data_IF_112932069843
#
_entry.id   IF_112932069843
#
_cell.length_a   1.000
_cell.length_b   1.000
_cell.length_c   1.000
_cell.angle_alpha   90.00
_cell.angle_beta   90.00
_cell.angle_gamma   90.00
#
_symmetry.space_group_name_H-M   'P 1'
#
loop_
_entity.id
_entity.type
_entity.pdbx_description
1 polymer ?
#
# COMPACT_ATOMS: atom_id res chain seq x y z
N UNK A 1 -6.21 44.81 15.55
CA UNK A 1 -6.19 45.84 14.65
C UNK A 1 -4.78 45.06 13.86
N UNK A 2 -4.75 44.31 13.15
CA UNK A 2 -4.20 43.38 12.35
C UNK A 2 -3.38 44.22 11.28
N UNK A 3 -2.35 44.53 11.08
CA UNK A 3 -1.61 45.66 9.75
C UNK A 3 -1.23 44.49 8.54
N UNK A 4 -2.51 44.23 8.06
CA UNK A 4 -2.14 44.27 6.28
C UNK A 4 -1.08 44.82 5.61
N UNK A 5 0.00 43.75 5.63
CA UNK A 5 1.13 44.05 4.67
C UNK A 5 1.10 44.39 3.44
N UNK A 6 0.85 45.37 2.86
CA UNK A 6 1.34 45.75 1.20
C UNK A 6 2.37 45.26 1.08
N UNK A 7 2.24 44.13 -0.10
CA UNK A 7 3.24 43.98 -0.94
C UNK A 7 3.36 44.11 -1.90
N UNK A 8 4.47 44.77 -2.30
CA UNK A 8 4.68 45.89 -3.41
C UNK A 8 4.83 44.78 -4.47
N UNK A 9 4.36 45.76 -5.76
CA UNK A 9 4.04 44.86 -6.53
C UNK A 9 5.24 44.68 -7.63
N UNK A 10 6.61 45.29 -6.96
CA UNK A 10 7.62 45.01 -7.51
C UNK A 10 8.42 43.73 -7.27
N UNK A 11 7.92 44.02 -6.07
CA UNK A 11 8.72 42.76 -5.14
C UNK A 11 8.06 41.22 -5.95
N UNK A 12 6.40 41.73 -5.99
CA UNK A 12 6.08 40.17 -6.68
C UNK A 12 6.35 39.84 -8.11
N UNK A 13 6.49 41.02 -8.76
CA UNK A 13 7.14 40.84 -10.32
C UNK A 13 8.77 40.31 -10.10
N UNK A 14 9.68 40.88 -9.32
CA UNK A 14 10.77 40.40 -9.30
C UNK A 14 10.60 38.93 -8.80
N UNK A 15 10.10 38.38 -8.00
CA UNK A 15 9.85 37.01 -6.97
C UNK A 15 9.58 36.08 -8.18
N UNK A 16 8.64 36.28 -9.25
CA UNK A 16 7.91 35.43 -10.09
C UNK A 16 9.45 35.63 -11.44
N UNK A 17 9.83 36.07 -12.15
CA UNK A 17 10.85 36.05 -12.62
C UNK A 17 11.99 35.25 -12.39
N UNK A 18 12.40 35.15 -10.99
CA UNK A 18 13.30 34.27 -10.06
C UNK A 18 12.74 33.35 -9.73
N UNK A 19 11.49 32.99 -9.36
CA UNK A 19 10.52 31.45 -9.25
C UNK A 19 10.80 30.93 -10.42
N UNK A 20 10.37 31.75 -11.68
CA UNK A 20 9.96 30.94 -13.28
C UNK A 20 10.68 29.89 -13.17
N UNK A 21 12.15 30.11 -13.63
CA UNK A 21 12.61 29.24 -14.23
C UNK A 21 13.48 28.12 -13.45
N UNK A 22 12.87 28.01 -12.03
CA UNK A 22 12.69 26.74 -10.64
C UNK A 22 11.45 25.76 -11.23
N UNK A 23 10.47 26.74 -11.35
CA UNK A 23 9.47 25.85 -11.60
C UNK A 23 8.77 25.45 -12.84
N UNK A 24 9.72 25.86 -13.75
CA UNK A 24 10.08 25.25 -15.11
C UNK A 24 11.04 24.08 -15.43
N UNK A 25 12.06 24.04 -14.62
CA UNK A 25 12.82 22.94 -14.50
C UNK A 25 12.22 21.47 -13.27
N UNK A 26 11.39 22.05 -12.45
CA UNK A 26 11.49 21.24 -11.86
C UNK A 26 9.87 20.53 -11.20
N UNK A 27 9.30 20.91 -12.54
CA UNK A 27 7.85 20.54 -12.85
C UNK A 27 7.86 19.14 -13.93
N UNK A 28 9.03 19.06 -15.13
CA UNK A 28 9.44 17.94 -15.80
C UNK A 28 10.12 16.97 -15.05
N UNK A 29 11.06 17.30 -13.56
CA UNK A 29 11.33 16.43 -13.14
C UNK A 29 10.73 15.31 -12.05
N UNK A 30 9.70 16.09 -11.71
CA UNK A 30 8.23 15.63 -11.00
C UNK A 30 7.55 14.68 -11.69
N UNK A 31 7.27 15.15 -12.85
CA UNK A 31 6.45 14.49 -14.01
C UNK A 31 6.74 13.29 -14.28
N UNK A 32 8.55 13.34 -14.97
CA UNK A 32 9.23 12.18 -15.02
C UNK A 32 9.57 11.25 -14.36
N UNK A 33 9.43 11.46 -12.30
CA UNK A 33 9.56 10.75 -11.34
C UNK A 33 7.91 9.56 -11.47
N UNK A 34 7.33 11.16 -11.70
CA UNK A 34 5.72 10.20 -11.44
C UNK A 34 5.62 8.88 -12.60
N UNK A 35 6.05 9.41 -13.55
CA UNK A 35 5.59 8.72 -14.96
C UNK A 35 6.91 7.07 -14.49
N UNK A 36 7.90 7.47 -14.10
CA UNK A 36 8.78 6.18 -13.35
C UNK A 36 8.23 5.54 -12.14
N UNK A 37 6.66 6.54 -11.17
CA UNK A 37 6.54 5.53 -10.64
C UNK A 37 5.22 4.69 -10.89
N UNK A 38 4.90 4.94 -12.23
CA UNK A 38 3.83 4.29 -12.56
C UNK A 38 3.97 2.92 -13.78
N UNK A 39 5.02 3.00 -14.01
CA UNK A 39 5.94 2.57 -15.08
C UNK A 39 5.99 1.32 -13.88
N UNK A 40 6.84 1.21 -12.51
CA UNK A 40 7.33 0.87 -11.97
C UNK A 40 6.29 -0.25 -11.09
N UNK A 41 5.11 0.33 -10.67
CA UNK A 41 3.92 -0.16 -10.37
C UNK A 41 3.50 -1.11 -11.29
N UNK A 42 2.86 -0.20 -12.85
CA UNK A 42 2.52 -1.43 -13.71
C UNK A 42 3.67 -2.89 -14.06
N UNK A 43 4.42 -2.55 -13.86
CA UNK A 43 5.57 -3.56 -14.11
C UNK A 43 5.40 -4.63 -12.75
N UNK A 44 5.66 -4.02 -11.36
CA UNK A 44 5.31 -5.11 -10.72
C UNK A 44 4.07 -6.02 -10.54
N UNK A 45 2.90 -5.44 -10.96
CA UNK A 45 1.64 -5.83 -10.95
C UNK A 45 1.69 -7.12 -11.86
N UNK A 46 2.35 -6.38 -13.57
CA UNK A 46 2.29 -7.36 -13.71
C UNK A 46 3.37 -8.85 -13.79
N UNK A 47 4.40 -8.21 -13.37
CA UNK A 47 5.17 -9.42 -13.02
C UNK A 47 4.55 -10.70 -11.85
N UNK A 48 3.91 -9.99 -11.03
CA UNK A 48 2.85 -10.79 -10.03
C UNK A 48 1.85 -11.66 -10.52
N UNK A 49 1.53 -11.14 -11.68
CA UNK A 49 0.53 -12.14 -12.62
C UNK A 49 0.89 -13.21 -13.24
N UNK A 50 2.47 -12.73 -13.93
CA UNK A 50 2.73 -13.63 -14.57
C UNK A 50 3.09 -14.88 -13.55
N UNK A 51 3.85 -14.80 -12.37
CA UNK A 51 4.48 -15.48 -11.81
C UNK A 51 4.13 -16.07 -10.51
N UNK A 52 2.88 -15.14 -9.58
CA UNK A 52 2.18 -15.70 -8.74
C UNK A 52 0.97 -16.29 -9.07
N UNK A 53 0.28 -15.75 -10.40
CA UNK A 53 -1.28 -15.99 -10.71
C UNK A 53 -0.93 -17.57 -11.54
N UNK A 54 0.37 -17.80 -11.75
CA UNK A 54 0.47 -19.06 -12.74
C UNK A 54 0.40 -19.95 -11.56
N UNK A 55 0.89 -19.72 -9.91
CA UNK A 55 0.75 -20.73 -9.01
C UNK A 55 -0.72 -20.37 -8.53
N UNK A 56 -1.09 -19.72 -8.58
CA UNK A 56 -2.81 -19.56 -7.87
C UNK A 56 -2.75 -18.51 -6.58
N UNK A 57 -1.78 -18.34 -6.73
CA UNK A 57 -1.34 -17.37 -5.38
C UNK A 57 -1.54 -15.81 -6.11
N UNK A 58 -2.12 -15.32 -5.44
CA UNK A 58 -3.23 -13.93 -5.67
C UNK A 58 -2.85 -12.45 -4.73
N UNK A 59 -2.39 -12.87 -3.21
CA UNK A 59 -2.53 -12.17 -1.94
C UNK A 59 -0.86 -11.95 -1.42
N UNK A 60 -0.43 -10.74 -0.77
CA UNK A 60 0.44 -10.78 0.05
C UNK A 60 0.21 -10.38 1.43
N UNK A 61 0.62 -11.65 2.46
CA UNK A 61 0.46 -11.09 3.79
C UNK A 61 1.55 -10.36 4.12
N UNK A 62 1.32 -9.20 5.54
CA UNK A 62 2.87 -8.99 5.76
C UNK A 62 1.87 -8.54 7.13
N UNK A 63 2.45 -9.20 8.24
CA UNK A 63 2.33 -8.88 9.94
C UNK A 63 3.50 -9.20 10.45
N UNK A 64 3.76 -8.85 11.79
CA UNK A 64 4.79 -8.92 12.84
C UNK A 64 4.19 -10.05 14.22
N UNK A 65 4.84 -10.72 14.82
CA UNK A 65 5.03 -11.49 15.90
C UNK A 65 4.53 -10.46 17.00
N UNK A 66 3.78 -9.41 17.47
CA UNK A 66 3.06 -8.68 18.27
C UNK A 66 2.18 -9.13 18.38
N UNK A 67 2.20 -9.48 19.68
CA UNK A 67 0.32 -10.28 21.05
C UNK A 67 -0.40 -9.75 20.72
N UNK A 68 -0.33 -8.67 19.99
CA UNK A 68 -1.54 -7.93 19.40
C UNK A 68 -2.85 -8.52 18.71
N UNK A 69 -1.90 -8.75 18.23
CA UNK A 69 -2.46 -9.57 16.19
C UNK A 69 -1.95 -10.45 16.13
N UNK A 70 -0.92 -10.90 16.33
CA UNK A 70 -0.44 -12.24 15.68
C UNK A 70 -1.32 -13.57 15.64
N UNK A 71 -1.92 -13.87 16.63
CA UNK A 71 -2.27 -14.82 16.50
C UNK A 71 -3.70 -15.14 16.20
N UNK A 72 -4.34 -13.52 16.08
CA UNK A 72 -5.70 -13.19 15.24
C UNK A 72 -5.27 -12.98 13.67
N UNK A 73 -4.30 -13.12 13.12
CA UNK A 73 -3.45 -13.39 12.02
C UNK A 73 -3.25 -14.57 11.48
N UNK A 74 -2.48 -15.04 12.40
CA UNK A 74 -2.51 -17.10 11.96
C UNK A 74 -3.48 -17.60 12.14
N UNK A 75 -4.48 -17.91 13.14
CA UNK A 75 -5.56 -18.28 13.29
C UNK A 75 -6.52 -18.07 12.48
N UNK A 76 -7.34 -16.98 12.20
CA UNK A 76 -8.50 -15.93 11.58
C UNK A 76 -7.96 -15.89 10.32
N UNK A 77 -7.22 -15.03 10.11
CA UNK A 77 -6.95 -13.94 8.75
C UNK A 77 -6.02 -14.95 7.43
N UNK A 78 -5.60 -15.65 8.18
CA UNK A 78 -4.22 -16.28 7.09
C UNK A 78 -5.15 -17.78 6.72
N UNK A 79 -5.64 -18.82 7.42
CA UNK A 79 -6.18 -19.46 7.30
C UNK A 79 -7.47 -19.31 6.01
N UNK A 80 -8.34 -18.32 5.94
CA UNK A 80 -8.94 -17.80 4.94
C UNK A 80 -8.54 -17.54 3.87
N UNK A 81 -6.87 -17.60 3.23
CA UNK A 81 -6.47 -17.47 2.22
C UNK A 81 -6.10 -18.86 1.35
N UNK A 82 -6.30 -19.49 2.32
CA UNK A 82 -6.41 -21.31 1.47
C UNK A 82 -4.78 -21.62 0.81
N UNK A 83 -3.70 -21.18 1.27
CA UNK A 83 -2.53 -21.25 0.94
C UNK A 83 -2.24 -20.19 -0.38
N UNK A 84 -3.13 -19.22 -1.03
CA UNK A 84 -2.99 -18.33 -2.09
C UNK A 84 -2.44 -17.05 -1.56
N UNK A 85 -1.39 -17.28 -0.72
CA UNK A 85 -0.66 -16.11 -0.16
C UNK A 85 0.61 -16.60 0.35
N UNK A 86 1.47 -15.02 -0.17
CA UNK A 86 2.99 -15.46 0.12
C UNK A 86 2.99 -14.60 1.58
N UNK A 87 3.51 -14.89 2.87
CA UNK A 87 3.32 -14.19 3.89
C UNK A 87 5.06 -13.43 4.40
N UNK A 88 4.47 -13.00 4.90
CA UNK A 88 6.62 -12.17 5.15
C UNK A 88 6.23 -11.52 6.86
N UNK A 89 7.10 -11.84 7.82
CA UNK A 89 6.82 -11.72 8.63
C UNK A 89 8.07 -10.62 9.08
N UNK A 90 7.65 -8.98 9.46
CA UNK A 90 7.86 -7.95 9.57
C UNK A 90 8.96 -8.08 10.72
N UNK A 91 8.35 -9.13 11.66
CA UNK A 91 9.27 -9.26 13.04
C UNK A 91 11.01 -9.73 12.40
N UNK A 92 11.31 -10.36 11.21
CA UNK A 92 12.29 -10.92 10.50
C UNK A 92 12.91 -10.31 9.37
N UNK A 93 12.45 -8.93 9.17
CA UNK A 93 12.50 -8.23 8.35
C UNK A 93 14.36 -8.02 7.64
N UNK A 94 15.26 -8.67 9.12
CA UNK A 94 16.64 -8.31 8.55
C UNK A 94 17.09 -9.61 7.69
N UNK A 95 15.81 -9.99 8.02
CA UNK A 95 16.48 -11.31 6.89
C UNK A 95 16.15 -11.23 5.50
N UNK A 96 15.24 -10.59 5.25
CA UNK A 96 13.97 -10.40 4.40
C UNK A 96 15.29 -10.50 2.87
N UNK A 97 15.23 -11.05 1.74
CA UNK A 97 15.80 -10.47 0.49
C UNK A 97 15.04 -9.52 -0.11
N UNK A 98 16.15 -8.14 -0.08
CA UNK A 98 15.54 -7.18 -0.24
C UNK A 98 14.80 -6.71 -1.97
N UNK A 99 15.65 -7.61 -2.70
CA UNK A 99 15.38 -7.65 -4.46
C UNK A 99 14.29 -8.71 -4.46
N UNK A 100 13.71 -9.11 -3.83
CA UNK A 100 12.54 -10.25 -3.39
C UNK A 100 11.27 -10.02 -4.49
N UNK A 101 10.60 -10.34 -4.97
CA UNK A 101 9.20 -9.89 -5.69
C UNK A 101 8.32 -9.31 -4.62
N UNK A 102 8.23 -10.33 -3.24
CA UNK A 102 7.14 -10.24 -2.14
C UNK A 102 7.39 -8.83 -1.37
N UNK A 103 9.01 -8.66 -1.21
CA UNK A 103 9.16 -7.22 -0.57
C UNK A 103 9.16 -6.10 -1.51
N UNK A 104 9.53 -6.16 -3.00
CA UNK A 104 9.26 -5.12 -4.12
C UNK A 104 7.80 -4.37 -3.77
N UNK A 105 6.63 -5.55 -4.04
CA UNK A 105 5.34 -5.70 -4.00
C UNK A 105 4.84 -4.83 -2.39
N UNK A 106 5.79 -5.80 -1.13
CA UNK A 106 4.89 -4.66 -0.20
C UNK A 106 5.67 -3.01 -0.12
N UNK A 107 6.58 -2.84 -0.39
CA UNK A 107 7.25 -1.67 -0.26
C UNK A 107 6.52 -0.60 -1.12
N UNK A 108 6.30 -1.24 -2.61
CA UNK A 108 5.54 -0.26 -3.17
C UNK A 108 3.76 0.16 -3.04
N UNK A 109 3.11 -1.09 -2.76
CA UNK A 109 1.90 -1.17 -2.40
C UNK A 109 1.58 -0.87 -0.75
N UNK A 110 2.28 -1.13 0.27
CA UNK A 110 1.92 -0.77 1.62
C UNK A 110 1.80 0.91 2.10
N UNK A 111 2.65 1.39 1.01
CA UNK A 111 3.33 3.18 1.46
C UNK A 111 3.82 2.77 2.92
N UNK A 112 4.20 3.86 3.97
CA UNK A 112 4.51 4.71 4.54
C UNK A 112 4.03 4.23 6.29
N UNK A 113 2.44 4.73 5.75
CA UNK A 113 1.96 4.22 7.52
C UNK A 113 0.94 3.05 7.30
N UNK A 114 0.97 2.62 8.74
CA UNK A 114 -0.11 1.32 9.27
C UNK A 114 0.28 0.32 8.04
N UNK A 115 1.37 -0.28 8.13
CA UNK A 115 1.52 -0.40 6.20
C UNK A 115 1.78 -2.36 7.65
N UNK A 116 1.53 -2.74 8.73
CA UNK A 116 1.56 -3.82 9.18
C UNK A 116 0.37 -3.89 10.69
N UNK A 117 -0.32 -4.56 10.38
CA UNK A 117 -0.87 -6.04 9.62
C UNK A 117 -1.82 -5.44 8.49
N UNK A 118 -0.97 -5.74 7.02
CA UNK A 118 -1.53 -5.39 6.17
C UNK A 118 -1.84 -7.21 5.28
N UNK A 119 -2.72 -7.09 4.44
CA UNK A 119 -3.23 -7.58 3.64
C UNK A 119 -3.01 -7.04 2.04
N UNK A 120 -2.90 -7.83 0.91
CA UNK A 120 -2.76 -6.83 -0.12
C UNK A 120 -2.69 -7.78 -1.13
N UNK A 121 -4.13 -7.95 -2.40
CA UNK A 121 -4.84 -8.80 -2.86
C UNK A 121 -4.14 -8.29 -4.25
N UNK A 122 -3.76 -9.19 -5.05
CA UNK A 122 -3.14 -8.56 -6.52
C UNK A 122 -3.54 -9.41 -7.52
N UNK A 123 -4.85 -8.80 -8.41
CA UNK A 123 -5.37 -9.37 -9.19
C UNK A 123 -5.55 -9.12 -10.52
N UNK A 124 -5.26 -10.52 -11.40
CA UNK A 124 -5.25 -10.02 -12.73
C UNK A 124 -5.88 -8.78 -13.16
N UNK A 125 -5.70 -8.20 -14.38
CA UNK A 125 -6.42 -6.69 -14.65
C UNK A 125 -7.22 -5.31 -13.82
N UNK A 126 -6.48 -5.32 -12.50
CA UNK A 126 -6.50 -4.82 -11.52
C UNK A 126 -6.17 -4.17 -10.78
N UNK A 127 -6.05 -3.41 -10.22
CA UNK A 127 -5.59 -2.25 -9.28
C UNK A 127 -5.33 -3.23 -7.81
N UNK A 128 -4.16 -3.26 -7.31
CA UNK A 128 -3.42 -4.16 -6.18
C UNK A 128 -4.54 -3.05 -5.01
N UNK A 129 -5.18 -4.40 -3.72
CA UNK A 129 -5.90 -3.67 -3.23
C UNK A 129 -5.17 -3.99 -1.43
N UNK A 130 -4.83 -2.83 -0.64
CA UNK A 130 -4.14 -2.87 0.53
C UNK A 130 -5.50 -3.00 1.60
N UNK A 131 -5.81 -3.84 2.39
CA UNK A 131 -6.35 -3.82 3.78
C UNK A 131 -5.41 -3.67 4.54
N UNK A 132 -5.66 -2.90 5.70
CA UNK A 132 -5.12 -2.56 6.77
C UNK A 132 -5.48 -2.70 8.32
N UNK A 133 -4.61 -3.38 9.32
CA UNK A 133 -5.13 -3.59 10.21
C UNK A 133 -5.09 -3.18 11.52
N UNK A 134 -3.50 -2.27 11.47
CA UNK A 134 -3.42 -1.42 12.37
C UNK A 134 -4.03 -0.63 12.95
N UNK A 135 -5.05 -0.36 12.44
CA UNK A 135 -6.20 1.07 13.08
C UNK A 135 -7.32 0.28 13.27
N UNK A 136 -7.43 -0.71 12.63
CA UNK A 136 -8.66 -1.72 13.40
C UNK A 136 -8.19 -3.02 14.48
N UNK A 137 -7.16 -2.82 15.01
CA UNK A 137 -6.63 -3.30 15.99
C UNK A 137 -6.19 -2.38 17.01
N UNK A 138 -6.36 -1.23 16.92
CA UNK A 138 -6.13 -0.37 18.01
C UNK A 138 -7.58 -0.45 18.62
N UNK A 139 -8.23 -0.07 16.87
CA UNK A 139 -9.69 0.73 18.14
C UNK A 139 -10.34 -0.88 18.78
N UNK A 140 -9.85 -1.99 18.33
CA UNK A 140 -10.52 -2.88 18.66
C UNK A 140 -10.01 -2.82 20.71
N UNK A 141 -8.95 -2.60 21.15
CA UNK A 141 -8.48 -2.37 22.11
C UNK A 141 -9.53 -1.52 23.34
N UNK A 142 -10.18 -0.27 22.31
CA UNK A 142 -10.84 0.46 23.05
C UNK A 142 -12.38 0.07 22.82
N UNK A 143 -12.82 -0.97 22.37
CA UNK A 143 -13.78 -1.97 22.51
C UNK A 143 -15.01 -1.56 20.71
N UNK A 144 -14.10 -1.10 20.03
CA UNK A 144 -14.90 -1.07 18.61
C UNK A 144 -14.41 -1.98 18.04
N UNK A 145 -15.21 -2.91 17.55
CA UNK A 145 -14.91 -4.05 16.90
C UNK A 145 -15.52 -4.08 15.25
N UNK A 146 -16.33 -3.08 15.07
CA UNK A 146 -16.89 -2.21 13.87
C UNK A 146 -15.52 -2.41 12.73
N UNK A 147 -14.65 -1.78 12.93
CA UNK A 147 -13.72 -1.38 12.46
C UNK A 147 -13.19 -2.27 11.90
N UNK A 148 -12.97 -3.52 12.82
CA UNK A 148 -12.09 -4.66 11.94
C UNK A 148 -13.35 -5.91 11.36
N UNK A 149 -14.36 -5.48 11.93
CA UNK A 149 -15.11 -6.63 10.64
C UNK A 149 -15.44 -6.03 9.29
N UNK A 150 -15.47 -4.32 9.18
CA UNK A 150 -15.38 -3.97 7.95
C UNK A 150 -14.37 -4.23 7.11
N UNK A 151 -13.13 -4.06 7.85
CA UNK A 151 -11.82 -4.50 7.03
C UNK A 151 -11.78 -6.08 6.64
N UNK A 152 -12.28 -7.06 7.26
CA UNK A 152 -12.99 -8.32 6.74
C UNK A 152 -13.99 -8.50 6.23
N UNK A 153 -14.68 -7.63 5.75
CA UNK A 153 -16.01 -7.78 4.98
C UNK A 153 -15.66 -7.09 4.05
N UNK A 154 -14.57 -6.49 3.74
CA UNK A 154 -13.90 -5.75 2.64
C UNK A 154 -12.92 -6.52 1.46
N UNK A 155 -12.15 -7.38 2.54
CA UNK A 155 -11.35 -8.30 2.33
C UNK A 155 -12.38 -9.39 1.74
N UNK A 156 -13.13 -10.39 2.41
CA UNK A 156 -14.18 -10.90 2.15
C UNK A 156 -14.85 -11.09 0.72
N UNK A 157 -15.21 -10.01 0.53
CA UNK A 157 -16.19 -8.83 -0.60
C UNK A 157 -15.03 -9.28 -1.81
N UNK A 158 -13.48 -8.63 -1.86
CA UNK A 158 -12.35 -8.63 -2.49
C UNK A 158 -12.24 -10.28 -3.28
N UNK A 159 -11.73 -11.11 -2.16
CA UNK A 159 -11.58 -12.64 -2.30
C UNK A 159 -12.70 -13.18 -2.95
N UNK A 160 -14.09 -12.84 -2.62
CA UNK A 160 -15.01 -13.40 -3.28
C UNK A 160 -15.16 -13.48 -4.76
N UNK A 161 -14.77 -12.18 -4.83
CA UNK A 161 -14.96 -11.51 -6.63
C UNK A 161 -13.48 -11.80 -7.25
N UNK A 162 -12.88 -13.02 -6.57
CA UNK A 162 -11.61 -13.40 -7.46
C UNK A 162 -12.11 -15.09 -8.09
N UNK A 163 -12.48 -15.47 -7.18
CA UNK A 163 -13.30 -16.66 -7.48
C UNK A 163 -13.77 -17.23 -8.43
N UNK A 164 -14.93 -16.27 -8.72
CA UNK A 164 -16.72 -16.24 -9.80
C UNK A 164 -15.81 -15.84 -11.11
N UNK A 165 -14.21 -15.90 -11.79
CA UNK A 165 -13.78 -15.60 -12.88
C UNK A 165 -12.42 -15.91 -13.41
N UNK A 166 -11.87 -17.34 -12.46
CA UNK A 166 -10.99 -18.48 -12.80
C UNK A 166 -11.99 -19.68 -13.36
N UNK A 167 -13.23 -20.00 -13.52
CA UNK A 167 -13.60 -20.80 -13.86
C UNK A 167 -14.29 -20.08 -15.46
#
# INVERSE_FOLDING_TARGET
>A
MVLKRETNVFTQFVAVVLLAPVFLLIIPLLLAWLVCMLVYGAALTFIVWLLWGARGIDTLVVYSDSPHWRDYMTDSVIPRLQGRAIILNWSERRHWRTLSLPVAVFRFFAGDREYNPIVIVLRPFRYPQAFRYWQPFRDRKHGNLAALQKVESSLDACLHRNTSKGE
#
